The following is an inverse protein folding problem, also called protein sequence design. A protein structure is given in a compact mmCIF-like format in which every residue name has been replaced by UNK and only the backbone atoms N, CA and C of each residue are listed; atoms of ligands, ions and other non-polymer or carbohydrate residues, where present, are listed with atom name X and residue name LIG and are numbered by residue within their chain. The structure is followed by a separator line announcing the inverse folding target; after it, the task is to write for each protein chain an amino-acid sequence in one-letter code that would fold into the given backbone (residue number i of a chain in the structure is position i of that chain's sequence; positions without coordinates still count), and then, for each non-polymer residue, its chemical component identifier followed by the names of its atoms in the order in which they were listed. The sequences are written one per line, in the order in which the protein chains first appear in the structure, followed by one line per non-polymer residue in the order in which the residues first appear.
data_IF_060959389464
#
_entry.id   IF_060959389464
#
_cell.length_a   1.000
_cell.length_b   1.000
_cell.length_c   1.000
_cell.angle_alpha   90.00
_cell.angle_beta   90.00
_cell.angle_gamma   90.00
#
_symmetry.space_group_name_H-M   'P 1'
#
loop_
_entity.id
_entity.type
_entity.pdbx_description
1 polymer ?
#
# COMPACT_ATOMS: atom_id res chain seq x y z
N UNK A 1 0.05 -5.00 11.35
CA UNK A 1 1.60 -5.77 10.84
C UNK A 1 2.56 -4.62 11.11
N UNK A 2 3.58 -4.60 11.47
CA UNK A 2 4.97 -4.01 11.55
C UNK A 2 5.89 -4.49 10.41
N UNK A 3 6.49 -3.29 9.70
CA UNK A 3 7.09 -3.23 8.37
C UNK A 3 8.24 -2.13 9.02
N UNK A 4 9.22 -2.90 8.95
CA UNK A 4 10.29 -1.73 9.67
C UNK A 4 10.65 -0.17 10.52
N UNK A 5 9.40 -1.40 11.48
CA UNK A 5 8.76 0.01 12.06
C UNK A 5 7.80 1.05 12.36
N UNK A 6 7.32 0.48 10.82
CA UNK A 6 5.76 1.85 10.51
C UNK A 6 4.98 0.40 11.13
N UNK A 7 3.82 1.21 11.58
CA UNK A 7 2.77 0.06 12.20
C UNK A 7 1.81 0.33 10.87
N UNK A 8 1.59 -1.16 10.02
CA UNK A 8 0.59 -1.45 8.85
C UNK A 8 -0.38 -1.50 9.15
N UNK A 9 -1.55 -0.95 9.33
CA UNK A 9 -3.12 -1.84 9.16
C UNK A 9 -3.90 -2.04 7.86
N UNK A 10 -3.14 -2.96 8.29
CA UNK A 10 -4.35 -4.37 7.45
C UNK A 10 -6.12 -4.47 7.50
N UNK A 11 -7.01 -4.40 6.43
CA UNK A 11 -8.26 -4.51 6.27
C UNK A 11 -8.70 -5.12 5.12
N UNK A 12 -9.99 -6.21 5.51
CA UNK A 12 -10.61 -6.39 4.31
C UNK A 12 -11.31 -5.62 3.87
N UNK A 13 -11.58 -5.73 2.13
CA UNK A 13 -12.17 -4.84 1.33
C UNK A 13 -13.13 -5.46 0.92
N UNK A 14 -14.07 -4.82 0.08
CA UNK A 14 -15.77 -5.80 -0.90
C UNK A 14 -15.12 -6.49 -1.49
N UNK A 15 -13.71 -6.10 -2.45
CA UNK A 15 -13.04 -6.33 -3.66
C UNK A 15 -11.81 -7.03 -3.23
N UNK A 16 -11.20 -6.76 -2.01
CA UNK A 16 -9.77 -7.48 -1.96
C UNK A 16 -9.12 -7.30 -0.32
N UNK A 17 -8.32 -6.47 -0.63
CA UNK A 17 -7.47 -5.90 0.95
C UNK A 17 -7.09 -4.73 0.84
N UNK A 18 -6.65 -3.90 2.08
CA UNK A 18 -6.34 -2.74 1.73
C UNK A 18 -5.00 -2.57 2.99
N UNK A 19 -4.01 -1.54 2.75
CA UNK A 19 -2.62 -1.87 4.08
C UNK A 19 -2.85 -0.36 4.15
N UNK A 20 -3.32 0.15 5.11
CA UNK A 20 -2.69 1.70 5.16
C UNK A 20 -1.80 1.87 6.46
N UNK A 21 -0.74 3.30 6.32
CA UNK A 21 0.06 3.53 7.44
C UNK A 21 0.11 4.84 7.30
N UNK A 22 0.80 5.76 8.15
CA UNK A 22 1.28 6.89 8.55
C UNK A 22 2.68 7.08 8.18
N UNK A 23 2.93 7.57 7.02
CA UNK A 23 4.36 7.97 6.23
C UNK A 23 4.97 8.77 7.07
N UNK A 24 6.38 8.91 6.83
CA UNK A 24 7.18 9.54 7.58
C UNK A 24 7.06 11.24 6.91
N UNK A 25 6.87 11.21 5.80
CA UNK A 25 6.59 12.57 5.47
C UNK A 25 5.64 13.42 5.51
N UNK A 26 4.42 12.80 6.38
CA UNK A 26 3.68 13.72 7.00
C UNK A 26 2.29 13.24 6.40
N UNK A 27 2.25 12.12 5.56
CA UNK A 27 0.63 11.75 5.08
C UNK A 27 0.58 10.41 5.28
N UNK A 28 -1.05 9.90 5.07
CA UNK A 28 -1.44 8.91 5.08
C UNK A 28 -1.76 8.46 3.91
N UNK A 29 -0.98 6.58 3.85
CA UNK A 29 -0.34 5.97 2.40
C UNK A 29 -1.67 5.07 3.01
N UNK A 30 -2.22 4.10 1.38
CA UNK A 30 -2.55 2.88 1.49
C UNK A 30 -2.10 2.31 0.43
N UNK A 31 -1.97 0.82 0.12
CA UNK A 31 -1.95 0.19 -1.02
C UNK A 31 -3.35 -0.74 -0.84
N UNK A 32 -4.16 -0.04 -2.08
CA UNK A 32 -5.05 -1.41 -2.15
C UNK A 32 -4.47 -2.78 -2.99
N UNK A 33 -5.47 -3.66 -2.92
CA UNK A 33 -4.91 -4.85 -3.61
C UNK A 33 -6.30 -5.45 -4.29
N UNK A 34 -6.76 -5.51 -5.26
CA UNK A 34 -8.32 -5.94 -6.01
C UNK A 34 -8.02 -7.60 -6.53
N UNK A 35 -8.87 -8.14 -5.42
CA UNK A 35 -8.54 -9.49 -5.92
C UNK A 35 -9.18 -10.17 -7.74
N UNK A 36 -9.93 -9.22 -7.97
CA UNK A 36 -10.67 -9.80 -9.61
C UNK A 36 -9.52 -9.63 -10.46
N UNK A 37 -9.11 -8.52 -10.35
CA UNK A 37 -7.77 -8.21 -11.49
C UNK A 37 -6.48 -8.13 -11.22
N UNK A 38 -6.12 -8.75 -10.03
CA UNK A 38 -4.98 -8.90 -9.04
C UNK A 38 -3.85 -7.29 -9.30
N UNK A 39 -4.66 -6.52 -9.41
CA UNK A 39 -3.61 -5.08 -9.52
C UNK A 39 -3.54 -4.59 -8.17
N UNK A 40 -2.65 -3.28 -7.57
CA UNK A 40 -2.26 -2.67 -6.64
C UNK A 40 -2.08 -1.43 -6.65
N UNK A 41 -2.67 -0.73 -6.18
CA UNK A 41 -2.48 0.86 -6.35
C UNK A 41 -2.50 1.61 -5.04
N UNK A 42 -1.81 2.49 -5.44
CA UNK A 42 -1.16 3.41 -4.11
C UNK A 42 -2.48 4.29 -4.09
N UNK A 43 -3.15 4.64 -2.57
CA UNK A 43 -3.72 5.83 -1.94
C UNK A 43 -2.83 6.44 -1.28
N UNK A 44 -2.48 7.78 -1.20
CA UNK A 44 -2.23 9.02 -0.02
C UNK A 44 -3.57 10.14 -0.42
N UNK A 45 -3.03 10.24 1.30
CA UNK A 45 -4.41 11.35 1.69
C UNK A 45 -3.38 12.15 2.98
N UNK A 46 -3.59 14.14 2.44
CA UNK A 46 -3.25 14.59 3.53
C UNK A 46 -4.47 15.29 4.05
N UNK A 47 -4.88 14.63 5.28
CA UNK A 47 -5.90 15.50 6.10
C UNK A 47 -5.82 17.05 6.12
N UNK A 48 -7.02 17.86 6.02
CA UNK A 48 -8.61 16.71 5.72
C UNK A 48 -8.96 16.83 4.34
N UNK A 49 -7.93 16.83 3.55
CA UNK A 49 -8.05 16.27 1.63
C UNK A 49 -8.65 14.80 2.17
N UNK A 50 -9.24 14.60 0.67
CA UNK A 50 -9.52 13.14 0.10
C UNK A 50 -7.85 12.68 -0.10
N UNK A 51 -8.32 11.29 -0.72
CA UNK A 51 -7.56 9.94 -0.86
C UNK A 51 -7.31 10.56 -3.07
N UNK A 52 -6.37 9.99 -3.27
CA UNK A 52 -5.76 10.11 -4.27
C UNK A 52 -5.29 8.99 -4.63
N UNK A 53 -5.62 8.33 -5.27
CA UNK A 53 -5.02 6.61 -5.74
C UNK A 53 -4.40 6.88 -7.02
N UNK A 54 -3.31 6.35 -7.39
CA UNK A 54 -2.73 5.89 -8.69
C UNK A 54 -1.97 4.44 -8.52
N UNK A 55 -2.26 3.97 -10.08
CA UNK A 55 -1.89 2.59 -10.33
C UNK A 55 -0.30 2.63 -9.53
N UNK A 56 0.32 1.34 -8.90
CA UNK A 56 1.26 1.21 -8.85
C UNK A 56 1.98 1.00 -10.22
N UNK A 57 3.46 1.12 -9.99
CA UNK A 57 3.84 0.23 -11.46
C UNK A 57 4.36 -0.71 -11.52
N UNK A 58 3.02 -1.31 -12.45
CA UNK A 58 3.41 -2.75 -12.33
C UNK A 58 4.25 -3.45 -12.79
N UNK A 59 5.63 -2.76 -13.46
CA UNK A 59 6.87 -3.24 -13.47
C UNK A 59 7.59 -3.71 -12.47
N UNK A 60 7.38 -3.17 -11.60
CA UNK A 60 7.83 -2.98 -10.35
C UNK A 60 7.47 -3.39 -8.84
N UNK A 61 6.41 -3.18 -9.27
CA UNK A 61 5.45 -3.41 -8.04
C UNK A 61 4.01 -4.13 -8.37
N UNK A 62 4.58 -5.70 -9.36
CA UNK A 62 3.49 -5.93 -10.22
C UNK A 62 2.43 -6.85 -9.39
N UNK A 63 1.41 -6.99 -10.40
CA UNK A 63 -0.10 -7.69 -10.04
C UNK A 63 0.07 -8.97 -8.84
N UNK A 64 -0.50 -8.88 -7.90
CA UNK A 64 -0.14 -10.55 -7.10
C UNK A 64 -1.43 -10.98 -7.07
N UNK A 65 -1.27 -12.52 -7.57
CA UNK A 65 -2.19 -13.44 -7.79
C UNK A 65 -3.38 -13.80 -6.48
N UNK A 66 -2.42 -13.45 -5.18
CA UNK A 66 -3.24 -14.06 -4.42
C UNK A 66 -2.62 -12.99 -2.65
N UNK A 67 -3.20 -12.98 -2.07
CA UNK A 67 -3.17 -12.20 -0.92
C UNK A 67 -1.55 -11.83 0.08
N UNK A 68 -1.32 -13.29 0.03
CA UNK A 68 0.07 -14.07 0.58
C UNK A 68 1.62 -12.82 -0.92
N UNK A 69 1.59 -13.23 -1.56
CA UNK A 69 1.87 -12.10 -2.55
C UNK A 69 1.24 -10.56 -2.28
N UNK A 70 0.74 -10.32 -2.35
CA UNK A 70 0.20 -9.05 -2.22
C UNK A 70 0.66 -8.17 -0.78
N UNK A 71 0.51 -9.15 0.45
CA UNK A 71 1.15 -8.50 1.43
C UNK A 71 2.73 -8.43 1.10
N UNK A 72 3.44 -9.59 0.48
CA UNK A 72 4.54 -9.37 0.37
C UNK A 72 5.16 -8.18 -1.09
N UNK A 73 4.35 -7.62 -1.29
CA UNK A 73 4.46 -6.82 -2.43
C UNK A 73 4.52 -5.46 -1.76
N UNK A 74 3.54 -5.54 -0.28
CA UNK A 74 3.38 -4.17 0.81
C UNK A 74 4.20 -4.12 1.34
N UNK A 75 5.09 -5.37 2.16
CA UNK A 75 6.31 -5.08 3.21
C UNK A 75 7.46 -4.57 1.88
N UNK A 76 7.65 -5.12 0.89
CA UNK A 76 9.01 -4.49 0.15
C UNK A 76 8.38 -3.20 -0.54
N UNK A 77 6.98 -2.58 -0.69
CA UNK A 77 7.13 -1.51 -1.36
C UNK A 77 7.08 -0.55 -0.03
N UNK A 78 6.36 -0.90 1.81
CA UNK A 78 6.71 0.15 2.87
C UNK A 78 8.69 0.39 3.33
N UNK A 79 9.34 -0.61 3.10
CA UNK A 79 10.34 -0.75 3.12
C UNK A 79 11.13 0.22 2.44
N UNK A 80 10.89 0.48 1.01
CA UNK A 80 11.29 1.07 0.14
C UNK A 80 10.89 2.21 0.60
N UNK A 81 9.65 3.02 0.98
CA UNK A 81 9.31 4.08 0.56
C UNK A 81 10.23 4.68 1.78
N UNK A 82 9.99 4.48 3.15
CA UNK A 82 10.15 4.73 4.55
C UNK A 82 11.81 4.84 3.89
N UNK A 83 12.57 4.01 3.42
CA UNK A 83 14.22 4.33 3.61
C UNK A 83 14.79 5.13 2.87
N UNK A 84 13.80 6.34 2.13
CA UNK A 84 14.05 7.38 1.13
C UNK A 84 14.17 8.13 2.29
N UNK A 85 14.78 9.00 2.46
CA UNK A 85 15.23 10.69 2.77
C UNK A 85 14.17 11.68 2.19
N UNK A 86 13.15 12.43 2.86
CA UNK A 86 13.03 13.23 2.01
C UNK A 86 13.51 14.44 1.68
#
# INVERSE_FOLDING_TARGET
MEIDGIPVVESTEERGYSWRWDDPRGFESEILWDRQIGYLTLGTRVPPGGWTHSTLDAARWGHARNIIEARTVVERYVTHATAKPA
#
